data_IF_575010411619
#
_entry.id   IF_575010411619
#
_cell.length_a   1.000
_cell.length_b   1.000
_cell.length_c   1.000
_cell.angle_alpha   90.00
_cell.angle_beta   90.00
_cell.angle_gamma   90.00
#
_symmetry.space_group_name_H-M   'P 1'
#
loop_
_entity.id
_entity.type
_entity.pdbx_description
1 polymer ?
#
# COMPACT_ATOMS: atom_id res chain seq x y z
N UNK A 1 -3.25 6.58 22.78
CA UNK A 1 -1.86 5.59 21.89
C UNK A 1 -2.64 5.29 20.47
N UNK A 2 -2.66 6.10 19.42
CA UNK A 2 -3.84 5.77 18.04
C UNK A 2 -2.93 4.62 17.96
N UNK A 3 -4.00 3.52 16.71
CA UNK A 3 -2.97 2.70 15.57
C UNK A 3 -3.51 3.15 14.21
N UNK A 4 -2.33 2.91 13.99
CA UNK A 4 -2.33 2.71 12.09
C UNK A 4 -2.05 1.82 11.73
N UNK A 5 -3.08 1.21 10.96
CA UNK A 5 -2.92 0.04 9.82
C UNK A 5 -3.12 -0.13 8.47
N UNK A 6 -2.13 -0.49 8.42
CA UNK A 6 -1.41 -0.51 6.42
C UNK A 6 -2.27 -1.73 6.21
N UNK A 7 -2.76 -2.05 4.70
CA UNK A 7 -3.56 -3.53 4.19
C UNK A 7 -2.70 -3.03 2.94
N UNK A 8 -2.34 -3.93 2.21
CA UNK A 8 -1.80 -4.07 1.03
C UNK A 8 -2.99 -4.83 -0.21
N UNK A 9 -3.95 -4.21 -0.83
CA UNK A 9 -4.68 -4.86 -1.63
C UNK A 9 -4.14 -6.32 -1.97
N UNK A 10 -5.37 -6.88 -1.95
CA UNK A 10 -5.59 -8.55 -2.64
C UNK A 10 -4.89 -8.83 -3.62
N UNK A 11 -4.87 -9.84 -4.09
CA UNK A 11 -3.91 -10.05 -5.02
C UNK A 11 -4.82 -9.76 -6.39
N UNK A 12 -4.15 -9.16 -7.56
CA UNK A 12 -4.77 -8.64 -8.61
C UNK A 12 -4.58 -9.66 -9.42
N UNK A 13 -5.15 -9.64 -10.67
CA UNK A 13 -4.93 -10.55 -12.11
C UNK A 13 -3.90 -10.55 -12.58
N UNK A 14 -3.36 -9.13 -12.43
CA UNK A 14 -1.57 -8.51 -12.72
C UNK A 14 -0.84 -9.23 -12.11
N UNK A 15 -0.88 -9.36 -10.80
CA UNK A 15 -0.13 -9.80 -9.73
C UNK A 15 -0.10 -11.44 -9.95
N UNK A 16 -1.20 -12.10 -9.74
CA UNK A 16 -1.13 -13.67 -10.40
C UNK A 16 -0.44 -13.98 -11.87
N UNK A 17 -0.27 -12.58 -12.99
CA UNK A 17 0.30 -13.14 -14.34
C UNK A 17 1.38 -12.24 -14.55
N UNK A 18 2.24 -11.80 -12.77
CA UNK A 18 3.61 -11.56 -12.87
C UNK A 18 3.78 -10.51 -13.85
N UNK A 19 2.89 -9.54 -14.03
CA UNK A 19 2.86 -8.07 -14.66
C UNK A 19 2.95 -6.91 -13.62
N UNK A 20 3.73 -5.85 -14.43
CA UNK A 20 3.64 -4.42 -13.89
C UNK A 20 2.24 -3.53 -14.20
N UNK A 21 1.61 -3.62 -13.07
CA UNK A 21 0.15 -3.31 -12.40
C UNK A 21 0.62 -1.27 -12.76
N UNK A 22 1.31 -0.66 -11.88
CA UNK A 22 1.35 0.26 -11.77
C UNK A 22 -0.20 1.02 -11.40
N UNK A 23 -1.22 2.35 -12.28
CA UNK A 23 -1.83 2.98 -12.30
C UNK A 23 -3.41 1.95 -12.99
N UNK A 24 -2.54 1.24 -13.60
CA UNK A 24 -3.68 0.49 -14.61
C UNK A 24 -4.93 0.00 -13.37
N UNK A 25 -6.04 -0.20 -13.80
CA UNK A 25 -6.93 -0.72 -12.88
C UNK A 25 -7.47 -2.25 -13.18
N UNK A 26 -6.72 -2.97 -12.57
CA UNK A 26 -7.48 -4.12 -12.61
C UNK A 26 -7.80 -5.17 -11.44
N UNK A 27 -8.95 -5.82 -11.69
CA UNK A 27 -9.67 -6.31 -10.44
C UNK A 27 -8.77 -7.07 -9.48
N UNK A 28 -9.50 -7.54 -8.60
CA UNK A 28 -8.73 -8.69 -7.74
C UNK A 28 -9.13 -10.16 -8.40
N UNK A 29 -8.51 -10.92 -8.20
CA UNK A 29 -8.40 -12.25 -8.12
C UNK A 29 -9.64 -12.77 -6.79
N UNK A 30 -10.09 -14.09 -7.21
CA UNK A 30 -10.94 -14.73 -6.47
C UNK A 30 -9.91 -15.06 -4.91
N UNK A 31 -9.00 -15.02 -4.81
CA UNK A 31 -7.70 -15.33 -3.86
C UNK A 31 -7.63 -13.99 -3.11
N UNK A 32 -7.20 -12.93 -3.73
CA UNK A 32 -7.06 -11.87 -3.78
C UNK A 32 -8.69 -10.95 -3.05
N UNK A 33 -9.77 -11.44 -3.24
CA UNK A 33 -10.63 -11.10 -2.27
C UNK A 33 -11.37 -12.02 -0.94
N UNK A 34 -10.77 -13.02 -1.26
CA UNK A 34 -10.67 -14.05 0.43
C UNK A 34 -9.29 -13.40 1.29
N UNK A 35 -8.52 -12.91 0.80
CA UNK A 35 -6.96 -11.89 1.31
C UNK A 35 -7.83 -10.78 2.17
N UNK A 36 -8.56 -10.29 1.56
CA UNK A 36 -9.40 -9.08 1.90
C UNK A 36 -10.19 -9.15 3.16
N UNK A 37 -10.68 -10.28 3.16
CA UNK A 37 -11.94 -10.55 3.93
C UNK A 37 -10.90 -11.27 5.43
N UNK A 38 -10.13 -12.26 4.73
CA UNK A 38 -9.27 -12.77 6.07
C UNK A 38 -8.72 -11.52 6.64
N UNK A 39 -8.07 -10.31 6.00
CA UNK A 39 -7.60 -8.93 6.46
C UNK A 39 -8.59 -8.74 7.52
N UNK A 40 -9.99 -8.41 7.16
CA UNK A 40 -11.15 -8.24 7.78
C UNK A 40 -11.34 -8.71 9.36
N UNK A 41 -11.48 -10.39 8.75
CA UNK A 41 -11.97 -10.80 10.40
C UNK A 41 -10.69 -10.88 11.63
N UNK A 42 -9.45 -9.88 10.61
CA UNK A 42 -8.20 -10.06 12.20
C UNK A 42 -8.41 -8.86 12.51
N UNK A 43 -9.08 -7.93 11.87
CA UNK A 43 -9.59 -6.25 12.65
C UNK A 43 -10.58 -6.09 12.96
N UNK A 44 -11.42 -6.86 13.63
CA UNK A 44 -12.67 -6.98 13.97
C UNK A 44 -12.76 -6.51 15.26
N UNK A 45 -11.74 -6.49 16.56
CA UNK A 45 -11.64 -5.75 17.64
C UNK A 45 -10.79 -4.72 17.14
N UNK A 46 -10.63 -4.19 16.16
CA UNK A 46 -9.99 -2.29 16.17
C UNK A 46 -10.96 -1.60 15.74
N UNK A 47 -11.80 -0.64 16.47
CA UNK A 47 -12.86 0.31 16.22
C UNK A 47 -11.81 1.44 15.56
N UNK A 48 -12.36 1.66 14.68
CA UNK A 48 -11.46 2.32 13.04
C UNK A 48 -12.41 3.63 13.37
N UNK A 49 -12.13 5.13 13.60
CA UNK A 49 -12.27 6.32 12.57
C UNK A 49 -12.29 6.33 11.75
N UNK A 50 -11.62 6.50 10.83
CA UNK A 50 -11.09 7.02 9.47
C UNK A 50 -10.44 5.88 8.89
N UNK A 51 -10.85 5.46 7.21
CA UNK A 51 -10.56 4.44 6.42
C UNK A 51 -9.72 5.67 5.57
N UNK A 52 -8.79 5.01 4.60
CA UNK A 52 -8.55 5.46 3.59
C UNK A 52 -7.37 5.14 2.70
N UNK A 53 -7.97 5.09 1.01
CA UNK A 53 -7.77 4.18 0.18
C UNK A 53 -7.35 5.05 -1.31
N UNK A 54 -6.55 4.25 -2.14
CA UNK A 54 -6.54 4.75 -3.59
C UNK A 54 -7.39 5.71 -4.13
N UNK A 55 -7.66 5.66 -5.54
CA UNK A 55 -8.35 5.55 -6.49
C UNK A 55 -8.18 4.41 -7.21
N UNK A 56 -7.84 3.10 -7.22
CA UNK A 56 -7.69 2.18 -8.18
C UNK A 56 -8.64 1.05 -6.80
N UNK A 57 -9.77 0.39 -8.36
CA UNK A 57 -9.91 -0.38 -8.09
C UNK A 57 -9.82 -1.69 -6.83
N UNK A 58 -9.07 -2.57 -7.43
CA UNK A 58 -8.26 -3.35 -6.43
C UNK A 58 -8.05 -2.66 -5.05
N UNK A 59 -8.06 -1.32 -4.55
CA UNK A 59 -7.59 -1.28 -3.31
C UNK A 59 -9.07 -0.63 -2.86
N UNK A 60 -10.24 -0.36 -3.38
CA UNK A 60 -11.46 0.28 -2.90
C UNK A 60 -11.94 -1.49 -2.90
N UNK A 61 -12.19 -2.20 -3.45
CA UNK A 61 -12.53 -3.56 -3.37
C UNK A 61 -12.24 -4.19 -2.13
N UNK A 62 -10.50 -4.25 -2.04
CA UNK A 62 -10.13 -4.80 -0.69
C UNK A 62 -10.58 -4.37 0.57
N UNK A 63 -10.83 -2.64 0.43
CA UNK A 63 -11.18 -2.09 1.79
C UNK A 63 -12.64 -2.12 2.00
N UNK A 64 -13.54 -2.15 1.07
CA UNK A 64 -15.01 -2.94 1.33
C UNK A 64 -14.94 -4.25 1.53
N UNK A 65 -14.24 -5.58 0.94
CA UNK A 65 -14.40 -6.22 1.58
C UNK A 65 -13.95 -6.68 2.94
N UNK A 66 -12.48 -5.75 3.33
CA UNK A 66 -12.27 -5.61 4.46
C UNK A 66 -13.25 -5.47 5.50
N UNK A 67 -13.79 -3.87 5.47
CA UNK A 67 -14.48 -3.54 6.53
C UNK A 67 -15.92 -4.22 6.46
N UNK A 68 -16.74 -4.93 5.56
CA UNK A 68 -17.55 -5.61 5.87
C UNK A 68 -17.37 -6.83 6.78
N UNK A 69 -16.21 -7.76 6.73
CA UNK A 69 -15.88 -8.29 7.71
C UNK A 69 -15.06 -7.73 8.55
N UNK A 70 -15.10 -7.15 8.91
CA UNK A 70 -14.50 -6.11 10.34
C UNK A 70 -15.69 -5.53 11.12
N UNK A 71 -16.91 -5.95 10.99
CA UNK A 71 -17.98 -5.38 11.06
C UNK A 71 -18.07 -3.75 11.30
N UNK A 72 -17.60 -3.22 10.05
CA UNK A 72 -17.31 -1.82 10.74
C UNK A 72 -17.70 -1.22 8.93
N UNK A 73 -19.14 -1.74 8.15
CA UNK A 73 -19.17 -1.59 6.89
C UNK A 73 -19.65 -0.05 6.50
N UNK A 74 -20.22 0.52 7.69
CA UNK A 74 -20.21 2.10 7.39
C UNK A 74 -19.07 3.19 7.86
N UNK A 75 -17.76 2.58 7.86
CA UNK A 75 -16.66 3.27 8.11
C UNK A 75 -16.91 4.21 7.21
N UNK A 76 -16.11 6.05 7.82
CA UNK A 76 -15.80 6.78 6.52
C UNK A 76 -14.99 6.55 5.91
N UNK A 77 -14.75 6.54 4.89
CA UNK A 77 -13.58 6.00 3.96
C UNK A 77 -13.27 7.32 2.89
N UNK A 78 -12.51 8.06 2.79
CA UNK A 78 -11.29 8.88 1.74
C UNK A 78 -10.61 8.20 0.97
N UNK A 79 -11.15 8.61 -0.79
CA UNK A 79 -10.68 8.03 -1.60
C UNK A 79 -9.25 8.82 -2.23
N UNK A 80 -7.91 8.54 -2.28
CA UNK A 80 -7.06 9.90 -3.03
C UNK A 80 -5.97 9.26 -4.13
N UNK A 81 -5.71 9.83 -5.20
CA UNK A 81 -4.79 9.32 -5.91
C UNK A 81 -3.44 9.49 -5.52
N UNK A 82 -3.12 10.14 -4.40
CA UNK A 82 -2.10 10.18 -3.82
C UNK A 82 -1.38 8.75 -3.04
N UNK A 83 -2.73 8.04 -2.89
CA UNK A 83 -2.56 6.28 -2.48
C UNK A 83 -2.08 6.04 -3.44
N UNK A 84 -2.30 6.25 -4.68
CA UNK A 84 -2.20 5.24 -6.09
C UNK A 84 -0.99 4.44 -5.91
N UNK A 85 -0.92 3.17 -6.40
CA UNK A 85 0.57 2.36 -7.10
C UNK A 85 1.28 3.50 -7.73
N UNK A 86 3.05 3.01 -7.50
CA UNK A 86 3.80 3.58 -8.63
C UNK A 86 3.39 3.73 -9.70
N UNK A 87 3.40 4.10 -10.76
CA UNK A 87 3.55 4.36 -12.09
C UNK A 87 4.57 3.97 -12.84
N UNK A 88 4.51 2.68 -13.43
CA UNK A 88 5.50 2.02 -14.10
C UNK A 88 5.65 2.41 -15.67
N UNK A 89 4.97 3.14 -16.28
CA UNK A 89 5.19 4.05 -17.31
C UNK A 89 4.93 3.01 -18.57
N UNK A 90 5.79 2.72 -19.32
CA UNK A 90 6.46 1.75 -20.23
C UNK A 90 5.76 0.67 -20.13
N UNK A 91 6.15 -0.03 -18.58
CA UNK A 91 5.96 -1.25 -18.24
C UNK A 91 4.61 -1.32 -17.93
N UNK A 92 4.35 -0.66 -17.89
CA UNK A 92 2.65 -1.32 -17.70
C UNK A 92 1.80 -2.19 -18.54
N UNK A 93 1.51 -3.38 -17.86
CA UNK A 93 0.71 -4.56 -18.51
C UNK A 93 1.92 -5.46 -19.01
N UNK A 94 3.03 -5.29 -19.14
CA UNK A 94 4.30 -6.26 -19.91
C UNK A 94 4.20 -7.11 -18.61
N UNK A 95 4.83 -8.56 -19.18
CA UNK A 95 5.46 -9.37 -18.16
C UNK A 95 6.53 -9.58 -17.42
N UNK A 96 6.64 -9.28 -16.40
CA UNK A 96 8.17 -9.22 -15.92
C UNK A 96 9.37 -10.21 -16.00
N UNK A 97 9.01 -11.10 -16.16
CA UNK A 97 9.87 -12.15 -16.80
C UNK A 97 10.18 -12.24 -18.26
N UNK A 98 9.31 -11.83 -19.20
CA UNK A 98 9.84 -11.13 -20.99
C UNK A 98 10.08 -9.60 -20.93
N UNK A 99 10.01 -8.62 -19.96
CA UNK A 99 10.78 -7.82 -19.93
C UNK A 99 12.32 -7.88 -19.03
N UNK A 100 12.40 -8.83 -18.34
CA UNK A 100 13.73 -9.45 -18.39
C UNK A 100 14.73 -9.94 -19.24
N UNK A 101 14.06 -10.56 -19.98
CA UNK A 101 14.73 -11.08 -21.19
C UNK A 101 14.62 -10.17 -22.22
N UNK A 102 14.78 -8.89 -22.07
CA UNK A 102 14.86 -8.12 -23.44
C UNK A 102 15.66 -6.81 -22.83
N UNK A 103 15.98 -6.81 -21.32
CA UNK A 103 16.55 -5.65 -20.36
C UNK A 103 17.50 -5.63 -19.96
N UNK A 104 17.54 -7.51 -19.93
CA UNK A 104 18.68 -8.11 -18.38
C UNK A 104 17.65 -7.85 -17.09
N UNK A 105 17.99 -8.72 -16.21
CA UNK A 105 17.23 -9.25 -14.92
C UNK A 105 18.04 -8.21 -14.08
N UNK A 106 19.01 -7.24 -14.49
CA UNK A 106 19.84 -6.67 -13.16
C UNK A 106 19.19 -5.18 -13.89
N UNK A 107 18.68 -4.83 -14.76
CA UNK A 107 18.07 -3.47 -15.31
C UNK A 107 16.54 -4.13 -14.38
N UNK A 108 15.97 -5.05 -14.76
CA UNK A 108 14.43 -4.53 -14.50
C UNK A 108 14.47 -4.98 -13.04
N UNK A 109 15.79 -5.40 -12.14
CA UNK A 109 15.78 -5.61 -10.56
C UNK A 109 15.80 -3.48 -10.20
N UNK A 110 16.66 -2.93 -11.12
CA UNK A 110 16.89 -1.48 -10.63
C UNK A 110 15.29 -0.92 -10.87
N UNK A 111 14.62 -1.29 -12.12
CA UNK A 111 13.74 -0.49 -12.37
C UNK A 111 12.45 -0.81 -11.14
N UNK A 112 12.45 -2.06 -10.55
CA UNK A 112 11.60 -2.56 -9.50
C UNK A 112 11.76 -1.92 -8.36
N UNK A 113 13.29 -1.54 -7.79
CA UNK A 113 13.45 -1.68 -6.42
C UNK A 113 14.29 -0.42 -5.91
N UNK A 114 14.87 0.01 -7.04
CA UNK A 114 15.70 1.34 -6.70
C UNK A 114 14.67 2.49 -5.73
N UNK A 115 15.50 3.08 -5.50
CA UNK A 115 14.76 4.33 -4.68
C UNK A 115 14.67 5.53 -5.74
N UNK A 116 15.58 5.59 -6.26
CA UNK A 116 15.76 7.25 -7.15
C UNK A 116 15.66 6.62 -8.48
N UNK A 117 16.02 5.18 -8.97
CA UNK A 117 15.57 4.79 -10.67
C UNK A 117 14.71 4.96 -10.74
N UNK A 118 14.06 5.47 -12.10
CA UNK A 118 12.78 5.23 -12.71
C UNK A 118 12.56 4.40 -14.31
N UNK A 119 11.52 4.22 -14.08
CA UNK A 119 10.98 3.15 -15.40
C UNK A 119 11.04 4.12 -16.62
N UNK A 120 10.98 4.01 -17.55
CA UNK A 120 10.77 4.09 -19.22
C UNK A 120 9.28 5.33 -18.89
N UNK A 121 9.37 6.38 -18.88
CA UNK A 121 8.01 7.14 -18.42
C UNK A 121 7.17 7.42 -17.26
N UNK A 122 7.79 5.93 -16.33
CA UNK A 122 7.66 6.47 -15.13
C UNK A 122 8.12 6.33 -13.86
N UNK A 123 7.47 6.29 -12.61
CA UNK A 123 8.12 7.02 -11.09
C UNK A 123 8.85 5.93 -10.37
N UNK A 124 9.83 6.84 -9.85
CA UNK A 124 10.49 6.30 -8.69
C UNK A 124 9.92 6.06 -7.46
N UNK A 125 10.16 5.23 -6.24
CA UNK A 125 9.92 4.78 -5.47
C UNK A 125 10.05 6.15 -4.57
N UNK A 126 11.21 7.06 -4.85
CA UNK A 126 11.10 8.43 -4.73
C UNK A 126 9.82 9.51 -4.91
N UNK A 127 9.79 9.05 -6.41
CA UNK A 127 8.47 10.18 -6.78
C UNK A 127 7.32 9.85 -6.13
N UNK A 128 7.44 8.68 -6.24
CA UNK A 128 6.20 7.82 -5.33
C UNK A 128 5.92 8.26 -3.58
N UNK A 129 7.18 8.00 -2.79
CA UNK A 129 6.85 9.03 -1.64
C UNK A 129 6.92 10.61 -1.82
N UNK A 130 7.37 11.16 -2.62
CA UNK A 130 6.89 12.80 -2.98
C UNK A 130 5.46 13.37 -3.05
N UNK A 131 4.68 12.41 -3.48
CA UNK A 131 3.57 12.46 -3.09
C UNK A 131 2.49 12.19 -2.41
N UNK A 132 3.25 10.52 -1.87
CA UNK A 132 2.62 9.91 -0.39
C UNK A 132 2.67 10.67 0.94
N UNK A 133 3.61 10.93 1.12
CA UNK A 133 3.63 11.14 2.77
C UNK A 133 3.80 13.16 2.76
N UNK A 134 3.57 13.97 1.82
CA UNK A 134 2.54 15.01 2.29
C UNK A 134 1.23 15.05 2.26
N UNK A 135 0.44 14.10 1.59
CA UNK A 135 -0.68 13.31 1.31
C UNK A 135 -1.33 12.96 3.13
N UNK A 136 0.18 11.73 3.37
CA UNK A 136 -0.32 11.29 4.93
C UNK A 136 0.11 12.41 6.06
N UNK A 137 1.12 13.52 5.75
CA UNK A 137 1.03 14.54 7.04
C UNK A 137 -0.24 15.51 7.46
N UNK A 138 -0.87 15.86 6.23
CA UNK A 138 -2.41 16.64 5.67
C UNK A 138 -3.31 15.61 5.96
N UNK A 139 -3.78 14.93 5.78
CA UNK A 139 -5.03 13.81 6.05
C UNK A 139 -5.07 13.20 6.86
N UNK A 140 -3.93 12.53 7.34
CA UNK A 140 -3.66 11.24 7.78
C UNK A 140 -3.65 11.54 9.19
N UNK A 141 -2.11 12.03 9.47
CA UNK A 141 -1.45 12.80 11.01
C UNK A 141 -2.70 13.48 11.73
N UNK A 142 -3.43 14.31 11.08
CA UNK A 142 -3.83 15.10 12.43
C UNK A 142 -5.32 14.24 13.30
N UNK A 143 -5.52 13.00 12.45
CA UNK A 143 -6.61 12.41 12.91
C UNK A 143 -6.05 11.57 13.94
N UNK A 144 -4.78 11.10 13.75
CA UNK A 144 -3.55 10.16 15.16
C UNK A 144 -3.38 11.43 15.99
N UNK A 145 -3.65 12.24 16.11
CA UNK A 145 -3.16 13.33 17.32
C UNK A 145 -4.29 13.79 17.93
N UNK A 146 -5.54 13.50 16.87
CA UNK A 146 -6.92 13.39 17.97
C UNK A 146 -7.00 11.75 18.50
N UNK A 147 -5.81 11.01 18.94
CA UNK A 147 -5.96 9.73 18.89
C UNK A 147 -7.00 8.78 18.17
N UNK A 148 -7.49 9.07 16.73
CA UNK A 148 -8.20 8.40 16.29
C UNK A 148 -7.27 6.72 15.46
N UNK A 149 -8.64 5.61 15.56
CA UNK A 149 -7.52 4.52 15.03
C UNK A 149 -7.47 4.19 13.48
N UNK A 150 -6.62 4.41 12.55
CA UNK A 150 -6.56 4.77 10.96
C UNK A 150 -6.35 3.69 10.51
N UNK A 151 -7.06 3.51 9.39
CA UNK A 151 -6.95 2.07 8.57
C UNK A 151 -6.66 2.38 6.85
N UNK A 152 -5.64 2.17 6.60
CA UNK A 152 -5.19 2.63 5.00
C UNK A 152 -4.57 1.16 4.28
N UNK A 153 -5.70 0.88 3.31
CA UNK A 153 -5.62 -0.06 2.05
C UNK A 153 -5.01 0.50 1.18
N UNK A 154 -3.66 0.31 0.43
CA UNK A 154 -3.44 0.73 -0.76
C UNK A 154 -2.15 -0.32 -1.46
N UNK A 155 -1.18 0.36 -1.92
CA UNK A 155 -0.41 -0.89 -2.77
C UNK A 155 1.07 -0.79 -2.26
N UNK A 156 1.78 -1.46 -2.64
CA UNK A 156 3.16 -2.12 -2.68
C UNK A 156 4.12 -0.89 -2.48
N UNK A 157 3.80 -0.16 -3.38
CA UNK A 157 4.86 1.48 -3.25
C UNK A 157 4.75 2.35 -2.80
N UNK A 158 3.35 2.78 -3.21
CA UNK A 158 2.57 3.96 -1.84
C UNK A 158 2.52 3.72 -0.19
N UNK A 159 2.89 2.23 -0.21
CA UNK A 159 3.00 1.63 1.35
C UNK A 159 4.10 1.40 2.10
N UNK A 160 5.11 1.08 0.97
CA UNK A 160 6.68 1.11 0.88
C UNK A 160 6.88 2.71 1.30
N UNK A 161 6.52 3.40 0.87
CA UNK A 161 6.82 4.93 1.26
C UNK A 161 6.31 4.93 2.81
N UNK A 162 5.31 5.02 2.99
CA UNK A 162 4.97 5.28 4.23
C UNK A 162 5.49 4.24 5.14
N UNK A 163 5.95 2.87 5.11
CA UNK A 163 7.03 2.36 5.80
C UNK A 163 8.26 3.18 5.95
N UNK A 164 8.98 3.25 4.88
CA UNK A 164 10.16 3.85 4.94
C UNK A 164 10.39 5.51 5.83
N UNK A 165 8.87 6.19 5.99
CA UNK A 165 8.77 7.44 6.33
C UNK A 165 9.04 7.01 8.13
N UNK A 166 7.87 6.11 8.47
CA UNK A 166 7.37 5.93 9.87
C UNK A 166 8.41 5.05 10.67
N UNK A 167 9.16 4.10 9.55
CA UNK A 167 10.25 3.03 10.48
C UNK A 167 11.29 3.85 10.21
N UNK A 168 11.66 5.10 9.47
CA UNK A 168 13.34 5.75 9.05
C UNK A 168 14.02 4.89 8.64
N UNK A 169 13.28 3.73 7.78
CA UNK A 169 14.66 3.18 6.53
C UNK A 169 15.02 3.86 5.48
N UNK A 170 16.53 3.31 5.52
CA UNK A 170 17.08 3.89 4.49
C UNK A 170 16.79 3.54 2.85
N UNK A 171 17.42 4.22 2.20
CA UNK A 171 16.88 4.41 0.78
C UNK A 171 17.22 2.66 0.33
N UNK A 172 18.65 2.62 0.41
CA UNK A 172 19.16 1.14 0.34
C UNK A 172 18.32 -0.11 0.43
N UNK A 173 18.04 -0.30 2.06
CA UNK A 173 16.64 -0.96 2.88
C UNK A 173 15.44 -1.18 2.44
N UNK A 174 14.94 0.33 1.82
CA UNK A 174 13.66 -0.06 1.72
C UNK A 174 12.94 -1.03 0.58
N UNK A 175 13.97 -1.37 -0.66
CA UNK A 175 13.83 -2.31 -1.53
C UNK A 175 13.03 -4.13 -0.58
N UNK A 176 13.86 -4.03 0.56
CA UNK A 176 14.10 -5.46 1.41
C UNK A 176 12.80 -5.65 1.93
N UNK A 177 12.01 -4.61 2.41
CA UNK A 177 10.43 -4.52 2.64
C UNK A 177 9.66 -4.89 2.08
N UNK A 178 9.32 -6.57 2.44
CA UNK A 178 8.20 -7.00 2.16
C UNK A 178 6.61 -6.80 2.35
N UNK A 179 5.68 -6.80 1.86
CA UNK A 179 4.74 -6.39 2.09
C UNK A 179 3.61 -7.21 1.39
N UNK A 180 3.14 -8.33 1.95
CA UNK A 180 2.08 -9.39 1.40
C UNK A 180 0.88 -8.79 1.26
N UNK A 181 -0.33 -9.16 0.34
CA UNK A 181 -1.09 -8.68 -0.32
C UNK A 181 -2.24 -9.50 1.18
N UNK A 182 -2.94 -8.33 1.40
CA UNK A 182 -3.89 -8.77 2.58
C UNK A 182 -3.53 -8.94 3.84
N UNK A 183 -2.48 -8.64 3.97
CA UNK A 183 -1.80 -8.90 5.33
C UNK A 183 -1.82 -7.60 6.54
N UNK A 184 -2.48 -7.59 7.49
CA UNK A 184 -2.48 -5.93 7.73
C UNK A 184 -1.02 -5.99 8.93
N UNK A 185 -0.80 -4.46 8.51
CA UNK A 185 0.32 -4.03 9.42
C UNK A 185 0.21 -3.02 10.32
N UNK A 186 0.31 -3.58 11.54
CA UNK A 186 -0.19 -2.33 12.72
C UNK A 186 1.11 -1.33 13.30
N UNK A 187 0.70 -0.14 13.40
CA UNK A 187 1.72 0.32 14.09
C UNK A 187 0.67 0.95 15.50
N UNK A 188 1.56 0.78 16.48
CA UNK A 188 1.09 1.55 17.83
C UNK A 188 1.78 2.96 17.90
N UNK A 189 1.15 4.21 18.44
CA UNK A 189 2.28 5.76 18.09
C UNK A 189 1.77 6.33 19.10
N UNK A 190 2.60 6.96 19.30
CA UNK A 190 2.62 7.56 20.65
C UNK A 190 1.90 9.10 20.42
N UNK A 191 2.00 10.15 21.77
CA UNK A 191 1.42 11.25 20.96
C UNK A 191 2.63 12.22 20.07
N UNK A 192 3.33 12.21 20.14
CA UNK A 192 4.29 12.50 18.87
C UNK A 192 4.01 12.10 17.49
N UNK A 193 3.33 10.75 17.31
CA UNK A 193 3.25 9.88 16.09
C UNK A 193 4.50 9.05 15.88
N UNK A 194 5.09 8.79 17.01
CA UNK A 194 6.25 7.99 17.10
C UNK A 194 6.24 6.62 17.06
N UNK A 195 6.57 5.72 16.28
CA UNK A 195 6.77 3.98 16.47
C UNK A 195 6.87 3.25 17.71
N UNK A 196 5.97 2.88 18.35
CA UNK A 196 6.20 2.15 19.85
C UNK A 196 6.40 0.91 19.19
N UNK A 197 5.74 0.28 18.76
CA UNK A 197 5.70 -1.00 18.51
C UNK A 197 4.86 -1.27 16.37
N UNK A 198 5.92 -2.20 16.16
CA UNK A 198 5.51 -2.85 14.95
C UNK A 198 4.75 -4.05 14.63
N UNK A 199 4.10 -4.50 13.92
CA UNK A 199 4.32 -5.71 13.99
C UNK A 199 2.55 -6.18 12.60
N UNK A 200 2.99 -7.50 12.19
CA UNK A 200 1.38 -7.54 11.39
C UNK A 200 0.44 -8.82 12.19
N UNK A 201 -0.58 -8.72 11.76
CA UNK A 201 -1.83 -9.28 12.42
C UNK A 201 -2.31 -10.66 11.68
#
# INVERSE_FOLDING_TARGET
MPLLVLVRHGQSTWNLENRFTGETDIPLTALGREEARLAGTRLRDIPFAHGFTSALQRAIDTMTLLLEEACQPKLPVTRNRALNERNYGQLQGLNKAEVAKQYGEEQVAIWRRSYATRPPGGESLADTAARVIPYYRTAVEPLLKEEQNILIVAHGNSLRSLVMFLEHIGEEAISDVALPTGVPRRYTLDDALRVQEVGYL
#
